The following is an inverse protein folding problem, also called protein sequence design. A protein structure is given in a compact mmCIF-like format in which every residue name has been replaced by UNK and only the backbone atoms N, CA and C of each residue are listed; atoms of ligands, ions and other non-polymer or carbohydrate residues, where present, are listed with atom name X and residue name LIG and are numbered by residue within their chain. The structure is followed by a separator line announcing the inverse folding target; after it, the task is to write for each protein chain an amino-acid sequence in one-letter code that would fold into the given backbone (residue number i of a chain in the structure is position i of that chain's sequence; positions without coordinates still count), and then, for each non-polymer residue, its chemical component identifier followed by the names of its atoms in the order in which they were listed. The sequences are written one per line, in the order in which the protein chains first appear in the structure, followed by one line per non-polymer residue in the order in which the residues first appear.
data_IF_395516545738
#
_entry.id   IF_395516545738
#
_cell.length_a   1.000
_cell.length_b   1.000
_cell.length_c   1.000
_cell.angle_alpha   90.00
_cell.angle_beta   90.00
_cell.angle_gamma   90.00
#
_symmetry.space_group_name_H-M   'P 1'
#
loop_
_entity.id
_entity.type
_entity.pdbx_description
1 polymer ?
2 non-polymer ?
3 water ?
#
# COMPACT_ATOMS: atom_id res chain seq x y z
N UNK A 1 16.84 6.78 15.88
CA UNK A 1 17.82 5.81 15.34
C UNK A 1 17.17 4.56 14.72
N UNK A 2 18.00 3.63 14.29
CA UNK A 2 17.52 2.44 13.62
C UNK A 2 18.00 1.15 14.27
N UNK A 3 17.42 0.04 13.83
CA UNK A 3 17.75 -1.27 14.36
C UNK A 3 17.93 -2.26 13.22
N UNK A 4 19.16 -2.64 12.91
CA UNK A 4 19.40 -3.59 11.83
C UNK A 4 18.91 -4.98 12.17
N UNK A 5 18.68 -5.80 11.15
CA UNK A 5 18.24 -7.17 11.32
C UNK A 5 18.90 -8.02 10.25
N UNK A 6 19.14 -9.29 10.57
CA UNK A 6 19.79 -10.20 9.64
C UNK A 6 18.96 -11.46 9.45
N UNK A 7 18.69 -11.82 8.20
CA UNK A 7 17.93 -13.02 7.89
C UNK A 7 18.93 -14.12 7.49
N UNK A 8 18.71 -15.33 8.00
CA UNK A 8 19.59 -16.46 7.74
C UNK A 8 18.89 -17.61 6.99
N UNK A 9 19.68 -18.40 6.25
CA UNK A 9 19.11 -19.47 5.46
C UNK A 9 18.25 -20.41 6.31
N UNK A 10 17.03 -20.62 5.81
CA UNK A 10 16.02 -21.44 6.45
C UNK A 10 15.91 -22.83 5.90
N UNK A 11 15.58 -23.78 6.76
CA UNK A 11 15.46 -25.16 6.30
C UNK A 11 14.07 -25.51 5.78
N UNK A 12 13.14 -24.57 5.85
CA UNK A 12 11.80 -24.86 5.36
C UNK A 12 10.75 -24.09 6.14
N UNK A 13 9.83 -23.43 5.45
CA UNK A 13 8.78 -22.68 6.14
C UNK A 13 7.50 -23.49 6.06
N UNK A 14 6.80 -23.57 7.17
CA UNK A 14 5.62 -24.40 7.19
C UNK A 14 4.58 -23.94 8.21
N UNK A 15 3.32 -23.92 7.80
CA UNK A 15 2.29 -23.53 8.72
C UNK A 15 1.11 -22.89 8.03
N UNK A 16 0.19 -22.41 8.85
CA UNK A 16 -1.02 -21.75 8.38
C UNK A 16 -1.14 -20.50 9.23
N UNK A 17 -1.27 -19.35 8.60
CA UNK A 17 -1.34 -18.09 9.33
C UNK A 17 -2.38 -17.14 8.78
N UNK A 18 -2.90 -16.27 9.64
CA UNK A 18 -3.86 -15.26 9.17
C UNK A 18 -2.99 -14.04 8.93
N UNK A 19 -3.13 -13.42 7.77
CA UNK A 19 -2.35 -12.23 7.47
C UNK A 19 -3.06 -10.99 8.07
N UNK A 20 -2.31 -9.95 8.46
CA UNK A 20 -2.92 -8.75 9.02
C UNK A 20 -3.83 -8.05 7.99
N UNK A 21 -4.77 -7.25 8.47
CA UNK A 21 -5.70 -6.56 7.59
C UNK A 21 -5.11 -5.66 6.53
N UNK A 22 -5.89 -5.43 5.48
CA UNK A 22 -5.47 -4.59 4.38
C UNK A 22 -5.28 -3.15 4.81
N UNK A 23 -4.10 -2.61 4.53
CA UNK A 23 -3.77 -1.23 4.88
C UNK A 23 -4.63 -0.22 4.10
N UNK A 24 -4.76 -0.40 2.77
CA UNK A 24 -5.57 0.54 1.99
C UNK A 24 -7.00 0.65 2.53
N UNK A 25 -7.62 -0.50 2.77
CA UNK A 25 -8.99 -0.52 3.27
C UNK A 25 -9.04 -0.01 4.72
N UNK A 26 -8.02 -0.33 5.51
CA UNK A 26 -8.02 0.13 6.91
C UNK A 26 -7.98 1.65 7.01
N UNK A 27 -7.13 2.28 6.20
CA UNK A 27 -7.02 3.74 6.17
C UNK A 27 -8.41 4.32 5.87
N UNK A 28 -9.03 3.80 4.80
CA UNK A 28 -10.34 4.31 4.39
C UNK A 28 -11.45 4.02 5.39
N UNK A 29 -11.30 2.94 6.15
CA UNK A 29 -12.33 2.61 7.16
C UNK A 29 -12.39 3.69 8.24
N UNK A 30 -11.22 4.12 8.67
CA UNK A 30 -11.11 5.18 9.68
C UNK A 30 -11.61 6.50 9.08
N UNK A 31 -11.21 6.79 7.84
CA UNK A 31 -11.63 8.04 7.21
C UNK A 31 -13.13 8.10 6.96
N UNK A 32 -13.69 7.08 6.31
CA UNK A 32 -15.10 7.10 6.01
C UNK A 32 -15.94 6.93 7.25
N UNK A 33 -15.48 6.10 8.19
CA UNK A 33 -16.19 5.92 9.44
C UNK A 33 -16.19 7.23 10.20
N UNK A 34 -15.08 7.95 10.15
CA UNK A 34 -15.00 9.23 10.86
C UNK A 34 -15.86 10.33 10.25
N UNK A 35 -16.06 10.27 8.93
CA UNK A 35 -16.85 11.26 8.21
C UNK A 35 -18.36 10.99 8.22
N UNK A 36 -18.73 9.72 8.18
CA UNK A 36 -20.13 9.33 8.04
C UNK A 36 -21.02 9.67 9.22
N UNK A 37 -22.32 9.57 8.96
CA UNK A 37 -23.31 9.82 10.00
C UNK A 37 -23.45 8.58 10.85
N UNK A 38 -23.40 8.75 12.15
CA UNK A 38 -23.59 7.60 12.99
C UNK A 38 -22.37 6.74 13.20
N UNK A 39 -22.65 5.50 13.57
CA UNK A 39 -21.63 4.55 13.95
C UNK A 39 -21.12 3.63 12.87
N UNK A 40 -19.80 3.41 12.88
CA UNK A 40 -19.16 2.47 11.98
C UNK A 40 -18.42 1.47 12.89
N UNK A 41 -18.52 0.18 12.56
CA UNK A 41 -17.87 -0.88 13.32
C UNK A 41 -16.92 -1.62 12.38
N UNK A 42 -15.65 -1.72 12.76
CA UNK A 42 -14.63 -2.34 11.92
C UNK A 42 -13.98 -3.56 12.59
N UNK A 43 -13.96 -4.68 11.91
CA UNK A 43 -13.28 -5.87 12.43
C UNK A 43 -12.16 -6.14 11.43
N UNK A 44 -11.04 -6.65 11.94
CA UNK A 44 -9.92 -6.98 11.08
C UNK A 44 -9.01 -5.81 10.74
N UNK A 45 -9.18 -4.68 11.42
CA UNK A 45 -8.37 -3.50 11.11
C UNK A 45 -6.87 -3.74 11.26
N UNK A 46 -6.08 -3.21 10.32
CA UNK A 46 -4.62 -3.26 10.43
C UNK A 46 -4.24 -2.22 11.48
N UNK A 47 -3.49 -2.64 12.50
CA UNK A 47 -3.10 -1.73 13.56
C UNK A 47 -1.65 -1.23 13.43
N UNK A 48 -1.18 -1.16 12.20
CA UNK A 48 0.16 -0.65 11.95
C UNK A 48 0.20 0.85 12.15
N UNK A 49 1.40 1.42 12.28
CA UNK A 49 1.55 2.86 12.52
C UNK A 49 0.87 3.78 11.52
N UNK A 50 0.94 3.46 10.23
CA UNK A 50 0.31 4.27 9.21
C UNK A 50 -1.18 4.49 9.49
N UNK A 51 -1.88 3.40 9.83
CA UNK A 51 -3.33 3.47 10.09
C UNK A 51 -3.63 4.22 11.37
N UNK A 52 -2.82 3.99 12.39
CA UNK A 52 -3.02 4.71 13.64
C UNK A 52 -2.91 6.23 13.38
N UNK A 53 -1.98 6.65 12.54
CA UNK A 53 -1.86 8.08 12.24
C UNK A 53 -3.10 8.64 11.57
N UNK A 54 -3.70 7.86 10.67
CA UNK A 54 -4.94 8.33 10.05
C UNK A 54 -6.03 8.44 11.12
N UNK A 55 -6.08 7.47 12.04
CA UNK A 55 -7.08 7.51 13.10
C UNK A 55 -6.93 8.78 13.94
N UNK A 56 -5.70 9.12 14.29
CA UNK A 56 -5.47 10.33 15.09
C UNK A 56 -5.86 11.62 14.33
N UNK A 57 -5.70 11.62 13.00
CA UNK A 57 -6.08 12.79 12.22
C UNK A 57 -7.60 12.95 12.22
N UNK A 58 -8.33 11.83 12.13
CA UNK A 58 -9.80 11.91 12.15
C UNK A 58 -10.29 12.36 13.53
N UNK A 59 -9.65 11.88 14.58
CA UNK A 59 -10.03 12.32 15.94
C UNK A 59 -9.80 13.83 16.09
N UNK A 60 -8.71 14.33 15.49
CA UNK A 60 -8.38 15.73 15.53
C UNK A 60 -9.44 16.61 14.86
N UNK A 61 -10.25 16.00 14.00
CA UNK A 61 -11.30 16.71 13.27
C UNK A 61 -12.71 16.37 13.78
N UNK A 62 -12.78 15.76 14.96
CA UNK A 62 -14.08 15.50 15.57
C UNK A 62 -14.66 14.11 15.65
N UNK A 63 -14.03 13.14 15.00
CA UNK A 63 -14.56 11.77 15.07
C UNK A 63 -14.13 11.14 16.38
N UNK A 64 -14.95 10.25 16.92
CA UNK A 64 -14.55 9.57 18.14
C UNK A 64 -14.22 8.14 17.73
N UNK A 65 -13.05 7.68 18.13
CA UNK A 65 -12.60 6.34 17.78
C UNK A 65 -12.25 5.59 19.04
N UNK A 66 -12.66 4.33 19.13
CA UNK A 66 -12.36 3.51 20.29
C UNK A 66 -12.31 2.05 19.87
N UNK A 67 -11.60 1.23 20.64
CA UNK A 67 -11.52 -0.20 20.36
C UNK A 67 -12.19 -0.98 21.51
N UNK A 68 -13.26 -1.68 21.16
CA UNK A 68 -14.03 -2.48 22.12
C UNK A 68 -13.84 -3.92 21.73
N UNK A 69 -13.10 -4.70 22.54
CA UNK A 69 -12.86 -6.08 22.18
C UNK A 69 -12.00 -6.06 20.94
N UNK A 70 -12.40 -6.78 19.90
CA UNK A 70 -11.61 -6.78 18.66
C UNK A 70 -12.25 -5.89 17.60
N UNK A 71 -13.16 -5.01 18.01
CA UNK A 71 -13.85 -4.13 17.07
C UNK A 71 -13.54 -2.65 17.25
N UNK A 72 -13.17 -1.97 16.17
CA UNK A 72 -12.94 -0.54 16.27
C UNK A 72 -14.29 0.09 15.98
N UNK A 73 -14.74 0.96 16.88
CA UNK A 73 -16.05 1.61 16.73
C UNK A 73 -15.79 3.09 16.54
N UNK A 74 -16.40 3.64 15.51
CA UNK A 74 -16.21 5.06 15.19
C UNK A 74 -17.54 5.81 15.18
N UNK A 75 -17.55 6.96 15.84
CA UNK A 75 -18.74 7.81 15.83
C UNK A 75 -18.38 8.95 14.88
N UNK A 76 -19.01 8.94 13.72
CA UNK A 76 -18.74 9.94 12.71
C UNK A 76 -19.37 11.30 12.91
N UNK A 77 -18.88 12.29 12.18
CA UNK A 77 -19.39 13.65 12.29
C UNK A 77 -20.45 13.99 11.23
N UNK A 78 -20.60 13.10 10.24
CA UNK A 78 -21.54 13.33 9.14
C UNK A 78 -20.86 14.11 8.02
N UNK A 79 -21.22 13.83 6.77
CA UNK A 79 -20.60 14.54 5.65
C UNK A 79 -20.77 16.06 5.86
N UNK A 80 -19.68 16.80 5.68
CA UNK A 80 -19.71 18.24 5.87
C UNK A 80 -19.47 18.65 7.32
N UNK A 81 -19.29 17.65 8.19
CA UNK A 81 -19.12 17.94 9.62
C UNK A 81 -17.74 17.96 10.24
N UNK A 82 -16.68 17.84 9.45
CA UNK A 82 -15.34 17.86 10.00
C UNK A 82 -15.05 19.22 10.64
N UNK A 83 -14.32 19.16 11.75
CA UNK A 83 -13.96 20.34 12.52
C UNK A 83 -12.51 20.73 12.28
N UNK A 84 -12.22 22.02 12.31
CA UNK A 84 -10.88 22.52 12.07
C UNK A 84 -9.88 21.95 13.09
N UNK A 85 -8.81 21.30 12.62
CA UNK A 85 -7.84 20.75 13.58
C UNK A 85 -7.06 21.86 14.29
N UNK A 86 -6.75 21.64 15.57
CA UNK A 86 -6.02 22.63 16.37
C UNK A 86 -4.57 22.69 15.99
N UNK A 87 -4.02 21.54 15.59
CA UNK A 87 -2.61 21.46 15.27
C UNK A 87 -2.39 20.70 13.97
N UNK A 88 -1.13 20.67 13.49
CA UNK A 88 -0.86 19.94 12.25
C UNK A 88 -1.26 18.48 12.35
N UNK A 89 -1.66 17.94 11.19
CA UNK A 89 -2.05 16.54 11.07
C UNK A 89 -0.75 15.82 10.71
N UNK A 90 -0.28 14.98 11.63
CA UNK A 90 0.97 14.27 11.46
C UNK A 90 0.73 12.90 10.87
N UNK A 91 1.11 12.72 9.60
CA UNK A 91 0.88 11.46 8.96
C UNK A 91 2.05 10.51 8.99
N UNK A 92 3.11 10.94 9.69
CA UNK A 92 4.28 10.09 9.82
C UNK A 92 4.82 9.60 8.49
N UNK A 93 4.77 8.28 8.25
CA UNK A 93 5.29 7.68 7.00
C UNK A 93 4.20 7.44 5.97
N UNK A 94 2.96 7.75 6.32
CA UNK A 94 1.80 7.41 5.47
C UNK A 94 1.28 8.34 4.38
N UNK A 95 1.68 8.09 3.14
CA UNK A 95 1.21 8.91 2.02
C UNK A 95 -0.29 8.72 1.79
N UNK A 96 -0.77 7.50 1.98
CA UNK A 96 -2.20 7.24 1.79
C UNK A 96 -3.03 8.15 2.70
N UNK A 97 -2.70 8.16 3.97
CA UNK A 97 -3.45 9.02 4.87
C UNK A 97 -3.31 10.48 4.51
N UNK A 98 -2.09 10.91 4.24
CA UNK A 98 -1.82 12.29 3.92
C UNK A 98 -2.52 12.76 2.65
N UNK A 99 -2.33 12.04 1.56
CA UNK A 99 -2.92 12.48 0.29
C UNK A 99 -4.43 12.42 0.28
N UNK A 100 -5.01 11.37 0.85
CA UNK A 100 -6.47 11.30 0.87
C UNK A 100 -7.05 12.37 1.79
N UNK A 101 -6.39 12.63 2.92
CA UNK A 101 -6.91 13.63 3.85
C UNK A 101 -6.81 15.04 3.28
N UNK A 102 -5.79 15.29 2.45
CA UNK A 102 -5.65 16.59 1.79
C UNK A 102 -6.91 16.86 0.97
N UNK A 103 -7.35 15.86 0.22
CA UNK A 103 -8.54 16.04 -0.57
C UNK A 103 -9.76 16.15 0.32
N UNK A 104 -9.82 15.32 1.35
CA UNK A 104 -10.97 15.31 2.24
C UNK A 104 -11.20 16.64 2.95
N UNK A 105 -10.16 17.18 3.57
CA UNK A 105 -10.37 18.42 4.33
C UNK A 105 -9.91 19.70 3.66
N UNK A 106 -9.13 19.59 2.57
CA UNK A 106 -8.69 20.77 1.86
C UNK A 106 -9.83 21.63 1.34
N UNK A 107 -10.98 21.00 1.07
CA UNK A 107 -12.16 21.69 0.56
C UNK A 107 -13.02 22.33 1.65
N UNK A 108 -12.60 22.21 2.90
CA UNK A 108 -13.33 22.84 4.00
C UNK A 108 -12.77 24.25 4.23
N UNK A 109 -13.65 25.16 4.61
CA UNK A 109 -13.31 26.55 4.84
C UNK A 109 -12.63 26.84 6.18
N UNK A 110 -11.50 26.17 6.39
CA UNK A 110 -10.65 26.37 7.56
C UNK A 110 -9.27 25.89 7.15
N UNK A 111 -8.27 26.23 7.93
CA UNK A 111 -6.90 25.83 7.64
C UNK A 111 -6.60 24.44 8.15
N UNK A 112 -5.80 23.72 7.37
CA UNK A 112 -5.33 22.40 7.76
C UNK A 112 -3.86 22.27 7.34
N UNK A 113 -3.03 21.78 8.25
CA UNK A 113 -1.60 21.63 7.97
C UNK A 113 -1.22 20.17 8.01
N UNK A 114 -0.37 19.78 7.05
CA UNK A 114 0.05 18.41 6.90
C UNK A 114 1.55 18.27 7.06
N UNK A 115 1.98 17.37 7.94
CA UNK A 115 3.40 17.12 8.17
C UNK A 115 3.66 15.63 8.21
N UNK A 116 4.93 15.24 8.14
CA UNK A 116 5.23 13.83 8.15
C UNK A 116 6.70 13.61 8.42
N UNK A 117 7.13 12.36 8.30
CA UNK A 117 8.53 12.06 8.59
C UNK A 117 9.50 12.40 7.46
N UNK A 118 10.77 12.07 7.66
CA UNK A 118 11.76 12.41 6.65
C UNK A 118 11.47 11.83 5.27
N UNK A 119 10.88 10.63 5.25
CA UNK A 119 10.54 9.98 3.98
C UNK A 119 9.32 10.64 3.30
N UNK A 120 8.24 10.84 4.04
CA UNK A 120 7.02 11.42 3.47
C UNK A 120 7.23 12.86 3.02
N UNK A 121 8.08 13.57 3.76
CA UNK A 121 8.39 14.96 3.45
C UNK A 121 9.13 15.15 2.13
N UNK A 122 9.69 14.07 1.58
CA UNK A 122 10.40 14.20 0.28
C UNK A 122 9.51 13.78 -0.89
N UNK A 123 8.34 13.20 -0.61
CA UNK A 123 7.47 12.70 -1.69
C UNK A 123 6.62 13.78 -2.37
N UNK A 124 6.32 13.57 -3.66
CA UNK A 124 5.53 14.58 -4.38
C UNK A 124 4.07 14.70 -4.00
N UNK A 125 3.64 15.93 -3.72
CA UNK A 125 2.24 16.15 -3.39
C UNK A 125 1.52 16.91 -4.50
N UNK A 126 2.27 17.43 -5.47
CA UNK A 126 1.66 18.18 -6.56
C UNK A 126 0.55 17.43 -7.28
N UNK A 127 0.71 16.12 -7.38
CA UNK A 127 -0.28 15.30 -8.08
C UNK A 127 -1.68 15.39 -7.45
N UNK A 128 -1.73 15.72 -6.16
CA UNK A 128 -3.01 15.92 -5.47
C UNK A 128 -3.30 17.42 -5.30
N UNK A 129 -2.27 18.23 -5.05
CA UNK A 129 -2.52 19.66 -4.84
C UNK A 129 -2.99 20.39 -6.09
N UNK A 130 -2.58 19.93 -7.26
CA UNK A 130 -3.01 20.59 -8.50
C UNK A 130 -4.51 20.47 -8.69
N UNK A 131 -5.09 19.26 -8.59
CA UNK A 131 -6.54 19.26 -8.76
C UNK A 131 -7.24 20.05 -7.66
N UNK A 132 -6.69 20.06 -6.44
CA UNK A 132 -7.32 20.85 -5.38
C UNK A 132 -7.29 22.34 -5.70
N UNK A 133 -6.21 22.81 -6.33
CA UNK A 133 -6.13 24.22 -6.71
C UNK A 133 -7.26 24.49 -7.73
N UNK A 134 -7.56 23.53 -8.60
CA UNK A 134 -8.61 23.72 -9.59
C UNK A 134 -9.96 23.80 -8.88
N UNK A 135 -10.09 23.08 -7.77
CA UNK A 135 -11.32 23.08 -6.98
C UNK A 135 -11.43 24.33 -6.10
N UNK A 136 -10.41 25.19 -6.11
CA UNK A 136 -10.48 26.42 -5.32
C UNK A 136 -9.73 26.43 -3.99
N UNK A 137 -9.00 25.38 -3.69
CA UNK A 137 -8.25 25.32 -2.45
C UNK A 137 -6.98 26.16 -2.58
N UNK A 138 -6.67 26.91 -1.53
CA UNK A 138 -5.46 27.72 -1.47
C UNK A 138 -4.38 26.84 -0.85
N UNK A 139 -3.25 26.75 -1.54
CA UNK A 139 -2.15 25.87 -1.12
C UNK A 139 -0.85 26.60 -0.77
N UNK A 140 -0.31 26.29 0.41
CA UNK A 140 0.98 26.81 0.85
C UNK A 140 1.84 25.56 1.06
N UNK A 141 2.81 25.34 0.20
CA UNK A 141 3.66 24.15 0.29
C UNK A 141 5.12 24.54 0.21
N UNK A 142 6.01 23.60 0.49
CA UNK A 142 7.43 23.85 0.33
C UNK A 142 7.75 23.63 -1.15
N UNK A 143 8.89 24.14 -1.59
CA UNK A 143 9.27 24.03 -3.00
C UNK A 143 9.14 22.61 -3.55
N UNK A 144 8.55 22.50 -4.75
CA UNK A 144 8.34 21.21 -5.37
C UNK A 144 7.04 20.58 -4.92
N UNK A 145 6.24 21.37 -4.21
CA UNK A 145 4.95 20.91 -3.64
C UNK A 145 5.19 19.72 -2.70
N UNK A 146 6.04 19.94 -1.69
CA UNK A 146 6.37 18.94 -0.68
C UNK A 146 5.86 19.44 0.67
N UNK A 147 5.74 18.53 1.63
CA UNK A 147 5.37 18.90 2.99
C UNK A 147 6.48 19.76 3.61
N UNK A 148 6.13 20.60 4.59
CA UNK A 148 4.78 20.78 5.14
C UNK A 148 3.89 21.52 4.17
N UNK A 149 2.60 21.23 4.24
CA UNK A 149 1.61 21.86 3.38
C UNK A 149 0.46 22.37 4.25
N UNK A 150 0.00 23.59 3.97
CA UNK A 150 -1.15 24.14 4.67
C UNK A 150 -2.20 24.44 3.59
N UNK A 151 -3.39 23.91 3.80
CA UNK A 151 -4.50 24.11 2.86
C UNK A 151 -5.57 24.97 3.50
N UNK A 152 -6.28 25.71 2.66
CA UNK A 152 -7.42 26.53 3.12
C UNK A 152 -8.43 26.44 2.01
N UNK A 153 -9.55 25.79 2.30
CA UNK A 153 -10.58 25.62 1.30
C UNK A 153 -11.40 26.87 1.10
N UNK A 154 -12.10 26.99 -0.03
CA UNK A 154 -12.94 28.14 -0.33
C UNK A 154 -14.30 27.98 0.37
N UNK A 155 -15.09 29.05 0.39
CA UNK A 155 -16.40 28.96 1.00
C UNK A 155 -17.22 27.90 0.28
N UNK A 156 -17.10 27.90 -1.05
CA UNK A 156 -17.80 26.95 -1.92
C UNK A 156 -16.81 26.38 -2.95
N UNK A 157 -16.42 25.11 -2.79
CA UNK A 157 -15.49 24.49 -3.74
C UNK A 157 -16.13 24.33 -5.11
N UNK A 158 -15.28 24.20 -6.13
CA UNK A 158 -15.73 24.03 -7.52
C UNK A 158 -15.53 22.56 -7.93
N UNK A 159 -16.60 21.87 -8.39
CA UNK A 159 -16.42 20.48 -8.80
C UNK A 159 -15.69 20.46 -10.13
N UNK A 160 -14.86 19.44 -10.33
CA UNK A 160 -14.10 19.33 -11.56
C UNK A 160 -14.24 17.95 -12.18
N UNK A 161 -13.73 17.83 -13.41
CA UNK A 161 -13.67 16.57 -14.13
C UNK A 161 -12.16 16.46 -14.29
N UNK A 162 -11.58 15.45 -13.66
CA UNK A 162 -10.13 15.31 -13.67
C UNK A 162 -9.61 14.01 -14.24
N UNK A 163 -8.76 14.10 -15.25
CA UNK A 163 -8.20 12.89 -15.82
C UNK A 163 -6.86 12.70 -15.13
N UNK A 164 -6.74 11.63 -14.36
CA UNK A 164 -5.51 11.36 -13.60
C UNK A 164 -4.40 11.03 -14.59
N UNK A 165 -3.29 11.79 -14.54
CA UNK A 165 -2.14 11.61 -15.45
C UNK A 165 -1.25 10.38 -15.28
N UNK A 166 -1.18 9.84 -14.07
CA UNK A 166 -0.39 8.63 -13.81
C UNK A 166 -1.35 7.65 -13.14
N UNK A 167 -0.96 6.37 -13.07
CA UNK A 167 -1.82 5.34 -12.50
C UNK A 167 -1.81 5.34 -10.98
N UNK A 168 -2.38 6.40 -10.41
CA UNK A 168 -2.43 6.62 -8.97
C UNK A 168 -3.82 6.51 -8.36
N UNK A 169 -4.02 5.50 -7.52
CA UNK A 169 -5.31 5.38 -6.83
C UNK A 169 -5.40 6.49 -5.77
N UNK A 170 -4.26 6.95 -5.24
CA UNK A 170 -4.33 8.03 -4.23
C UNK A 170 -4.83 9.35 -4.84
N UNK A 171 -4.42 9.66 -6.07
CA UNK A 171 -4.90 10.89 -6.69
C UNK A 171 -6.38 10.78 -6.98
N UNK A 172 -6.79 9.66 -7.56
CA UNK A 172 -8.22 9.44 -7.82
C UNK A 172 -8.99 9.57 -6.50
N UNK A 173 -8.46 8.98 -5.44
CA UNK A 173 -9.13 9.00 -4.13
C UNK A 173 -9.25 10.40 -3.54
N UNK A 174 -8.18 11.17 -3.63
CA UNK A 174 -8.17 12.53 -3.11
C UNK A 174 -9.20 13.40 -3.81
N UNK A 175 -9.30 13.29 -5.13
CA UNK A 175 -10.28 14.10 -5.84
C UNK A 175 -11.71 13.66 -5.48
N UNK A 176 -11.97 12.36 -5.37
CA UNK A 176 -13.29 11.91 -4.97
C UNK A 176 -13.64 12.36 -3.53
N UNK A 177 -12.69 12.29 -2.60
CA UNK A 177 -12.98 12.70 -1.22
C UNK A 177 -13.24 14.21 -1.19
N UNK A 178 -12.50 14.98 -2.00
CA UNK A 178 -12.76 16.43 -2.07
C UNK A 178 -14.19 16.65 -2.58
N UNK A 179 -14.61 15.82 -3.53
CA UNK A 179 -15.96 15.92 -4.06
C UNK A 179 -17.05 15.75 -3.03
N UNK A 180 -16.78 15.01 -1.94
CA UNK A 180 -17.81 14.82 -0.90
C UNK A 180 -18.31 16.13 -0.31
N UNK A 181 -17.46 17.14 -0.23
CA UNK A 181 -17.93 18.41 0.33
C UNK A 181 -18.06 19.51 -0.72
N UNK A 182 -18.20 19.11 -1.98
CA UNK A 182 -18.29 20.05 -3.10
C UNK A 182 -19.66 19.91 -3.75
N UNK A 183 -20.37 21.04 -3.92
CA UNK A 183 -21.69 20.92 -4.54
C UNK A 183 -21.55 20.64 -6.03
N UNK A 184 -22.39 19.76 -6.56
CA UNK A 184 -22.33 19.43 -7.96
C UNK A 184 -21.71 18.05 -8.17
N UNK A 185 -21.36 17.74 -9.41
CA UNK A 185 -20.80 16.45 -9.77
C UNK A 185 -19.29 16.47 -10.02
N UNK A 186 -18.55 15.69 -9.23
CA UNK A 186 -17.12 15.56 -9.40
C UNK A 186 -16.88 14.30 -10.22
N UNK A 187 -16.03 14.42 -11.24
CA UNK A 187 -15.75 13.27 -12.09
C UNK A 187 -14.27 12.98 -12.16
N UNK A 188 -13.92 11.72 -11.96
CA UNK A 188 -12.53 11.31 -12.09
C UNK A 188 -12.46 10.33 -13.24
N UNK A 189 -11.54 10.57 -14.16
CA UNK A 189 -11.34 9.69 -15.31
C UNK A 189 -9.98 9.04 -15.14
N UNK A 190 -9.99 7.72 -15.13
CA UNK A 190 -8.82 6.91 -14.96
C UNK A 190 -8.58 6.10 -16.24
N UNK A 191 -7.52 6.42 -17.00
CA UNK A 191 -7.30 5.64 -18.24
C UNK A 191 -6.89 4.19 -18.01
N UNK A 192 -6.27 3.92 -16.86
CA UNK A 192 -5.87 2.57 -16.51
C UNK A 192 -6.34 2.35 -15.07
N UNK A 193 -7.03 1.24 -14.85
CA UNK A 193 -7.58 0.97 -13.53
C UNK A 193 -6.56 0.86 -12.43
N UNK A 194 -6.86 1.48 -11.29
CA UNK A 194 -5.99 1.39 -10.11
C UNK A 194 -6.88 0.85 -8.98
N UNK A 195 -6.29 0.48 -7.85
CA UNK A 195 -7.12 -0.09 -6.78
C UNK A 195 -8.34 0.77 -6.53
N UNK A 196 -9.46 0.08 -6.37
CA UNK A 196 -10.77 0.75 -6.29
C UNK A 196 -11.48 0.71 -4.96
N UNK A 197 -10.69 0.67 -3.89
CA UNK A 197 -11.28 0.65 -2.55
C UNK A 197 -12.11 1.88 -2.25
N UNK A 198 -11.66 3.05 -2.73
CA UNK A 198 -12.43 4.27 -2.48
C UNK A 198 -13.82 4.18 -3.10
N UNK A 199 -13.89 3.82 -4.39
CA UNK A 199 -15.18 3.69 -5.08
C UNK A 199 -16.11 2.67 -4.42
N UNK A 200 -15.59 1.47 -4.17
CA UNK A 200 -16.42 0.42 -3.58
C UNK A 200 -16.88 0.81 -2.19
N UNK A 201 -15.98 1.38 -1.39
CA UNK A 201 -16.37 1.73 -0.02
C UNK A 201 -17.33 2.92 0.05
N UNK A 202 -17.12 3.95 -0.78
CA UNK A 202 -18.05 5.07 -0.77
C UNK A 202 -19.42 4.61 -1.19
N UNK A 203 -19.50 3.68 -2.14
CA UNK A 203 -20.82 3.18 -2.54
C UNK A 203 -21.44 2.46 -1.33
N UNK A 204 -20.62 1.69 -0.60
CA UNK A 204 -21.10 0.97 0.58
C UNK A 204 -21.61 1.90 1.67
N UNK A 205 -21.04 3.10 1.74
CA UNK A 205 -21.47 4.09 2.72
C UNK A 205 -22.66 4.92 2.24
N UNK A 206 -23.18 4.58 1.05
CA UNK A 206 -24.35 5.28 0.52
C UNK A 206 -24.15 6.43 -0.44
N UNK A 207 -22.90 6.69 -0.83
CA UNK A 207 -22.61 7.78 -1.74
C UNK A 207 -23.24 7.52 -3.09
N UNK A 208 -23.72 8.57 -3.75
CA UNK A 208 -24.24 8.44 -5.10
C UNK A 208 -23.02 8.54 -6.02
N UNK A 209 -22.31 7.42 -6.15
CA UNK A 209 -21.10 7.32 -6.94
C UNK A 209 -21.26 6.18 -7.93
N UNK A 210 -20.99 6.47 -9.20
CA UNK A 210 -21.10 5.46 -10.23
C UNK A 210 -19.78 5.29 -10.94
N UNK A 211 -19.57 4.09 -11.47
CA UNK A 211 -18.36 3.80 -12.23
C UNK A 211 -18.80 3.23 -13.57
N UNK A 212 -18.33 3.84 -14.66
CA UNK A 212 -18.66 3.36 -16.00
C UNK A 212 -17.34 3.03 -16.70
N UNK A 213 -17.25 1.83 -17.26
CA UNK A 213 -16.03 1.46 -17.95
C UNK A 213 -16.29 1.32 -19.45
N UNK A 214 -15.54 2.07 -20.24
CA UNK A 214 -15.68 2.01 -21.70
C UNK A 214 -15.07 0.67 -22.13
N UNK A 215 -15.45 0.18 -23.32
CA UNK A 215 -14.91 -1.06 -23.83
C UNK A 215 -13.40 -0.95 -23.93
N UNK A 216 -12.88 0.28 -24.06
CA UNK A 216 -11.42 0.44 -24.14
C UNK A 216 -10.74 0.46 -22.76
N UNK A 217 -11.53 0.26 -21.72
CA UNK A 217 -10.99 0.20 -20.36
C UNK A 217 -10.97 1.50 -19.55
N UNK A 218 -11.17 2.65 -20.19
CA UNK A 218 -11.16 3.90 -19.46
C UNK A 218 -12.35 3.94 -18.48
N UNK A 219 -12.07 4.32 -17.23
CA UNK A 219 -13.12 4.42 -16.20
C UNK A 219 -13.53 5.86 -15.94
N UNK A 220 -14.84 6.11 -15.92
CA UNK A 220 -15.38 7.43 -15.65
C UNK A 220 -16.11 7.24 -14.33
N UNK A 221 -15.62 7.90 -13.28
CA UNK A 221 -16.18 7.77 -11.94
C UNK A 221 -16.85 9.07 -11.59
N UNK A 222 -18.16 9.03 -11.34
CA UNK A 222 -18.94 10.23 -11.03
C UNK A 222 -19.41 10.17 -9.58
N UNK A 223 -19.29 11.29 -8.89
CA UNK A 223 -19.72 11.41 -7.49
C UNK A 223 -20.54 12.67 -7.29
N UNK A 224 -21.75 12.52 -6.75
CA UNK A 224 -22.59 13.67 -6.45
C UNK A 224 -22.17 14.18 -5.05
N UNK A 225 -21.76 15.44 -4.98
CA UNK A 225 -21.29 15.99 -3.72
C UNK A 225 -22.31 16.36 -2.66
N UNK A 226 -21.81 16.49 -1.43
CA UNK A 226 -22.62 16.89 -0.29
C UNK A 226 -23.80 15.98 0.00
N UNK A 227 -23.63 14.70 -0.30
CA UNK A 227 -24.67 13.71 -0.02
C UNK A 227 -24.44 13.03 1.32
N UNK A 228 -25.49 12.40 1.85
CA UNK A 228 -25.36 11.74 3.13
C UNK A 228 -24.49 10.51 3.05
N UNK A 229 -23.68 10.28 4.08
CA UNK A 229 -22.89 9.04 4.17
C UNK A 229 -23.40 8.41 5.47
N UNK A 230 -23.61 7.10 5.44
CA UNK A 230 -24.14 6.36 6.58
C UNK A 230 -23.12 5.36 7.14
N UNK A 231 -22.89 5.40 8.45
CA UNK A 231 -21.96 4.48 9.09
C UNK A 231 -22.24 3.04 8.73
N UNK A 232 -21.18 2.26 8.62
CA UNK A 232 -21.31 0.88 8.20
C UNK A 232 -20.55 -0.12 9.04
N UNK A 233 -20.89 -1.39 8.84
CA UNK A 233 -20.18 -2.49 9.49
C UNK A 233 -19.17 -2.94 8.44
N UNK A 234 -17.89 -2.87 8.78
CA UNK A 234 -16.81 -3.23 7.86
C UNK A 234 -16.02 -4.43 8.34
N UNK A 235 -15.75 -5.37 7.44
CA UNK A 235 -14.94 -6.53 7.76
C UNK A 235 -13.74 -6.43 6.81
N UNK A 236 -12.59 -6.06 7.37
CA UNK A 236 -11.38 -5.85 6.58
C UNK A 236 -10.72 -7.16 6.16
N UNK A 237 -10.44 -7.31 4.84
CA UNK A 237 -9.80 -8.55 4.35
C UNK A 237 -8.30 -8.48 4.60
N UNK A 238 -7.62 -9.62 4.50
CA UNK A 238 -6.19 -9.69 4.71
C UNK A 238 -5.43 -8.93 3.62
N UNK A 239 -4.37 -8.26 4.02
CA UNK A 239 -3.56 -7.44 3.11
C UNK A 239 -2.78 -8.29 2.09
N UNK A 240 -3.08 -8.10 0.80
CA UNK A 240 -2.39 -8.88 -0.25
C UNK A 240 -0.94 -8.45 -0.43
N UNK A 241 -0.61 -7.21 -0.07
CA UNK A 241 0.79 -6.74 -0.16
C UNK A 241 1.61 -7.35 0.98
N UNK A 242 1.01 -7.50 2.16
CA UNK A 242 1.73 -8.10 3.29
C UNK A 242 1.86 -9.59 3.02
N UNK A 243 0.81 -10.17 2.44
CA UNK A 243 0.80 -11.60 2.10
C UNK A 243 1.99 -11.96 1.23
N UNK A 244 2.36 -11.03 0.34
CA UNK A 244 3.48 -11.25 -0.59
C UNK A 244 4.77 -11.73 0.07
N UNK A 245 5.05 -11.26 1.28
CA UNK A 245 6.29 -11.64 1.95
C UNK A 245 6.36 -13.10 2.34
N UNK A 246 5.38 -13.61 3.11
CA UNK A 246 5.48 -15.05 3.46
C UNK A 246 5.22 -15.90 2.21
N UNK A 247 4.42 -15.38 1.27
CA UNK A 247 4.12 -16.13 0.06
C UNK A 247 5.39 -16.33 -0.78
N UNK A 248 6.12 -15.25 -1.05
CA UNK A 248 7.33 -15.43 -1.84
C UNK A 248 8.37 -16.24 -1.05
N UNK A 249 8.43 -16.04 0.26
CA UNK A 249 9.37 -16.81 1.07
C UNK A 249 9.09 -18.32 0.91
N UNK A 250 7.81 -18.72 0.94
CA UNK A 250 7.44 -20.12 0.82
C UNK A 250 7.78 -20.68 -0.57
N UNK A 251 7.68 -19.86 -1.61
CA UNK A 251 8.01 -20.32 -2.95
C UNK A 251 9.52 -20.57 -3.04
N UNK A 252 10.29 -19.69 -2.43
CA UNK A 252 11.77 -19.77 -2.52
C UNK A 252 12.51 -20.71 -1.59
N UNK A 253 12.05 -20.82 -0.36
CA UNK A 253 12.73 -21.69 0.61
C UNK A 253 12.37 -23.15 0.37
N UNK A 254 13.35 -23.99 0.04
CA UNK A 254 13.03 -25.41 -0.20
C UNK A 254 12.35 -26.05 1.01
N UNK A 255 11.45 -27.01 0.73
CA UNK A 255 10.76 -27.71 1.81
C UNK A 255 9.66 -26.92 2.50
N UNK A 256 9.07 -25.97 1.79
CA UNK A 256 8.03 -25.12 2.38
C UNK A 256 6.62 -25.42 1.92
N UNK A 257 5.68 -25.15 2.83
CA UNK A 257 4.25 -25.36 2.56
C UNK A 257 3.54 -24.42 3.55
N UNK A 258 3.17 -23.26 3.06
CA UNK A 258 2.53 -22.22 3.88
C UNK A 258 1.17 -21.83 3.37
N UNK A 259 0.19 -21.80 4.27
CA UNK A 259 -1.14 -21.38 3.90
C UNK A 259 -1.44 -20.03 4.58
N UNK A 260 -1.85 -19.05 3.77
CA UNK A 260 -2.21 -17.73 4.26
C UNK A 260 -3.73 -17.58 4.15
N UNK A 261 -4.37 -17.32 5.28
CA UNK A 261 -5.83 -17.21 5.33
C UNK A 261 -6.41 -15.83 5.12
N UNK A 262 -7.59 -15.83 4.48
CA UNK A 262 -8.41 -14.64 4.28
C UNK A 262 -7.71 -13.50 3.56
N UNK A 263 -7.10 -13.80 2.41
CA UNK A 263 -6.37 -12.79 1.64
C UNK A 263 -7.25 -12.08 0.62
N UNK A 264 -7.17 -10.75 0.56
CA UNK A 264 -7.93 -9.98 -0.41
C UNK A 264 -7.48 -10.38 -1.82
N UNK A 265 -8.44 -10.66 -2.70
CA UNK A 265 -8.17 -11.10 -4.07
C UNK A 265 -8.73 -10.18 -5.15
N UNK A 266 -9.06 -8.95 -4.78
CA UNK A 266 -9.53 -7.92 -5.73
C UNK A 266 -8.42 -7.89 -6.80
N UNK A 267 -8.78 -8.02 -8.10
CA UNK A 267 -7.75 -8.02 -9.14
C UNK A 267 -6.82 -6.81 -9.30
N UNK A 268 -7.18 -5.68 -8.70
CA UNK A 268 -6.32 -4.52 -8.75
C UNK A 268 -5.18 -4.71 -7.74
N UNK A 269 -5.20 -5.83 -7.01
CA UNK A 269 -4.19 -6.10 -6.00
C UNK A 269 -3.43 -7.40 -6.21
N UNK A 270 -3.76 -8.15 -7.26
CA UNK A 270 -3.13 -9.45 -7.46
C UNK A 270 -2.14 -9.66 -8.60
N UNK A 271 -1.57 -8.58 -9.11
CA UNK A 271 -0.59 -8.72 -10.18
C UNK A 271 0.62 -9.59 -9.81
N UNK A 272 1.08 -9.52 -8.56
CA UNK A 272 2.24 -10.35 -8.19
C UNK A 272 1.90 -11.83 -8.27
N UNK A 273 0.75 -12.24 -7.75
CA UNK A 273 0.36 -13.63 -7.83
C UNK A 273 0.33 -14.10 -9.28
N UNK A 274 -0.27 -13.30 -10.17
CA UNK A 274 -0.36 -13.67 -11.58
C UNK A 274 1.04 -13.82 -12.16
N UNK A 275 1.92 -12.88 -11.82
CA UNK A 275 3.28 -12.91 -12.33
C UNK A 275 4.04 -14.13 -11.82
N UNK A 276 3.92 -14.43 -10.53
CA UNK A 276 4.61 -15.57 -9.97
C UNK A 276 4.08 -16.87 -10.60
N UNK A 277 2.77 -16.93 -10.84
CA UNK A 277 2.21 -18.12 -11.47
C UNK A 277 2.83 -18.34 -12.85
N UNK A 278 3.03 -17.24 -13.59
CA UNK A 278 3.65 -17.31 -14.91
C UNK A 278 5.10 -17.77 -14.82
N UNK A 279 5.74 -17.49 -13.69
CA UNK A 279 7.14 -17.89 -13.46
C UNK A 279 7.22 -19.36 -13.00
N UNK A 280 6.07 -19.97 -12.74
CA UNK A 280 6.07 -21.37 -12.31
C UNK A 280 5.68 -21.62 -10.86
N UNK A 281 5.20 -20.59 -10.17
CA UNK A 281 4.85 -20.75 -8.75
C UNK A 281 3.66 -21.66 -8.52
N UNK A 282 3.75 -22.40 -7.43
CA UNK A 282 2.71 -23.33 -7.00
C UNK A 282 1.93 -22.57 -5.91
N UNK A 283 0.89 -21.88 -6.34
CA UNK A 283 0.04 -21.12 -5.44
C UNK A 283 -1.38 -21.59 -5.69
N UNK A 284 -1.99 -22.20 -4.68
CA UNK A 284 -3.35 -22.70 -4.82
C UNK A 284 -4.34 -21.73 -4.19
N UNK A 285 -5.34 -21.34 -4.96
CA UNK A 285 -6.38 -20.43 -4.48
C UNK A 285 -7.49 -21.32 -3.93
N UNK A 286 -7.70 -21.22 -2.63
CA UNK A 286 -8.67 -22.05 -1.94
C UNK A 286 -9.91 -21.32 -1.42
N UNK A 287 -11.08 -21.89 -1.66
CA UNK A 287 -12.36 -21.36 -1.16
C UNK A 287 -12.57 -19.87 -1.49
N UNK A 288 -12.46 -19.50 -2.78
CA UNK A 288 -12.67 -18.11 -3.14
C UNK A 288 -14.10 -17.78 -2.72
N UNK A 289 -14.28 -16.64 -2.07
CA UNK A 289 -15.56 -16.27 -1.53
C UNK A 289 -15.71 -14.77 -1.39
N UNK A 290 -16.90 -14.36 -0.98
CA UNK A 290 -17.21 -12.94 -0.78
C UNK A 290 -17.29 -12.75 0.74
N UNK A 291 -16.51 -11.80 1.26
CA UNK A 291 -16.47 -11.50 2.68
C UNK A 291 -16.32 -10.00 2.86
N UNK A 292 -17.22 -9.39 3.63
CA UNK A 292 -17.12 -7.96 3.84
C UNK A 292 -17.22 -7.18 2.54
N UNK A 293 -17.95 -7.71 1.56
CA UNK A 293 -18.08 -7.01 0.30
C UNK A 293 -16.91 -7.13 -0.66
N UNK A 294 -15.90 -7.93 -0.29
CA UNK A 294 -14.73 -8.12 -1.13
C UNK A 294 -14.46 -9.58 -1.44
N UNK A 295 -13.68 -9.80 -2.49
CA UNK A 295 -13.28 -11.14 -2.86
C UNK A 295 -12.10 -11.52 -2.01
N UNK A 296 -12.19 -12.69 -1.37
CA UNK A 296 -11.07 -13.18 -0.56
C UNK A 296 -10.90 -14.67 -0.83
N UNK A 297 -9.74 -15.19 -0.47
CA UNK A 297 -9.46 -16.62 -0.61
C UNK A 297 -8.30 -16.98 0.32
N UNK A 298 -8.11 -18.27 0.56
CA UNK A 298 -6.95 -18.70 1.35
C UNK A 298 -5.95 -19.14 0.28
N UNK A 299 -4.66 -18.95 0.52
CA UNK A 299 -3.65 -19.31 -0.46
C UNK A 299 -2.70 -20.31 0.12
N UNK A 300 -2.53 -21.45 -0.54
CA UNK A 300 -1.57 -22.47 -0.10
C UNK A 300 -0.40 -22.36 -1.06
N UNK A 301 0.75 -22.08 -0.48
CA UNK A 301 1.97 -21.85 -1.25
C UNK A 301 3.04 -22.90 -0.96
N UNK A 302 3.56 -23.50 -2.02
CA UNK A 302 4.60 -24.51 -1.87
C UNK A 302 5.89 -24.19 -2.66
N UNK A 303 7.02 -24.65 -2.15
CA UNK A 303 8.33 -24.43 -2.78
C UNK A 303 8.21 -24.70 -4.26
N UNK A 304 8.76 -23.79 -5.06
CA UNK A 304 8.68 -23.88 -6.50
C UNK A 304 9.97 -23.51 -7.17
N UNK A 305 10.17 -24.00 -8.39
CA UNK A 305 11.34 -23.65 -9.16
C UNK A 305 10.78 -22.58 -10.09
N UNK A 306 11.41 -21.41 -10.10
CA UNK A 306 10.90 -20.31 -10.91
C UNK A 306 11.77 -19.99 -12.14
N UNK A 307 11.11 -19.45 -13.15
CA UNK A 307 11.79 -19.02 -14.38
C UNK A 307 11.46 -17.56 -14.62
N UNK A 308 12.44 -16.81 -15.08
CA UNK A 308 12.22 -15.41 -15.35
C UNK A 308 11.19 -15.15 -16.44
N UNK A 309 10.47 -14.03 -16.31
CA UNK A 309 9.48 -13.66 -17.30
C UNK A 309 9.54 -12.16 -17.57
N UNK A 310 8.83 -11.72 -18.59
CA UNK A 310 8.72 -10.30 -18.92
C UNK A 310 7.39 -9.83 -18.32
N UNK A 311 7.46 -8.78 -17.51
CA UNK A 311 6.31 -8.19 -16.84
C UNK A 311 5.98 -6.88 -17.55
N UNK A 312 4.87 -6.85 -18.30
CA UNK A 312 4.41 -5.67 -19.06
C UNK A 312 4.05 -4.44 -18.25
N UNK A 313 4.29 -3.28 -18.84
CA UNK A 313 4.03 -2.04 -18.14
C UNK A 313 2.59 -1.88 -17.67
N UNK A 314 1.63 -2.45 -18.40
CA UNK A 314 0.23 -2.28 -18.00
C UNK A 314 -0.23 -3.10 -16.81
N UNK A 315 0.62 -4.02 -16.35
CA UNK A 315 0.29 -4.80 -15.16
C UNK A 315 0.75 -4.04 -13.93
N UNK A 316 1.63 -3.05 -14.10
CA UNK A 316 2.17 -2.35 -12.95
C UNK A 316 1.20 -1.84 -11.88
N UNK A 317 0.12 -1.14 -12.26
CA UNK A 317 -0.80 -0.65 -11.23
C UNK A 317 -1.35 -1.73 -10.29
N UNK A 318 -1.51 -2.93 -10.81
CA UNK A 318 -2.03 -4.06 -10.04
C UNK A 318 -1.03 -4.74 -9.10
N UNK A 319 0.22 -4.24 -9.11
CA UNK A 319 1.25 -4.83 -8.27
C UNK A 319 2.37 -3.85 -8.00
N UNK A 320 2.07 -2.56 -8.06
CA UNK A 320 3.12 -1.55 -7.88
C UNK A 320 3.93 -1.67 -6.59
N UNK A 321 3.29 -2.04 -5.48
CA UNK A 321 4.01 -2.18 -4.23
C UNK A 321 4.71 -3.52 -4.07
N UNK A 322 4.49 -4.43 -5.02
CA UNK A 322 5.13 -5.73 -4.95
C UNK A 322 6.36 -5.87 -5.83
N UNK A 323 6.83 -4.80 -6.48
CA UNK A 323 8.03 -4.96 -7.30
C UNK A 323 9.27 -5.31 -6.46
N UNK A 324 9.41 -4.76 -5.25
CA UNK A 324 10.60 -5.14 -4.47
C UNK A 324 10.67 -6.64 -4.19
N UNK A 325 9.55 -7.24 -3.72
CA UNK A 325 9.58 -8.67 -3.40
C UNK A 325 9.64 -9.54 -4.68
N UNK A 326 9.07 -9.04 -5.77
CA UNK A 326 9.16 -9.76 -7.05
C UNK A 326 10.64 -9.78 -7.49
N UNK A 327 11.34 -8.66 -7.32
CA UNK A 327 12.75 -8.59 -7.73
C UNK A 327 13.56 -9.62 -6.94
N UNK A 328 13.21 -9.79 -5.67
CA UNK A 328 13.88 -10.78 -4.84
C UNK A 328 13.59 -12.19 -5.37
N UNK A 329 12.34 -12.49 -5.72
CA UNK A 329 12.03 -13.81 -6.28
C UNK A 329 12.82 -14.02 -7.59
N UNK A 330 12.91 -12.96 -8.41
CA UNK A 330 13.62 -13.02 -9.69
C UNK A 330 15.11 -13.34 -9.49
N UNK A 331 15.65 -12.97 -8.33
CA UNK A 331 17.06 -13.23 -8.02
C UNK A 331 17.34 -14.74 -7.92
N UNK A 332 16.28 -15.53 -7.76
CA UNK A 332 16.41 -16.99 -7.66
C UNK A 332 15.75 -17.75 -8.78
N UNK A 333 15.35 -17.03 -9.83
CA UNK A 333 14.70 -17.65 -10.98
C UNK A 333 15.71 -17.92 -12.08
N UNK A 334 15.40 -18.90 -12.94
CA UNK A 334 16.27 -19.23 -14.06
C UNK A 334 16.10 -18.20 -15.17
N UNK A 335 17.18 -17.53 -15.55
CA UNK A 335 17.08 -16.55 -16.61
C UNK A 335 16.76 -15.14 -16.13
N UNK A 336 16.36 -14.29 -17.06
CA UNK A 336 16.08 -12.88 -16.80
C UNK A 336 14.61 -12.55 -16.61
N UNK A 337 14.34 -11.70 -15.62
CA UNK A 337 12.98 -11.21 -15.39
C UNK A 337 13.13 -9.74 -15.79
N UNK A 338 12.26 -9.29 -16.70
CA UNK A 338 12.31 -7.91 -17.19
C UNK A 338 11.05 -7.16 -16.79
N UNK A 339 11.23 -6.03 -16.11
CA UNK A 339 10.10 -5.24 -15.63
C UNK A 339 10.21 -3.79 -16.06
N UNK A 340 9.25 -3.27 -16.84
CA UNK A 340 9.29 -1.88 -17.28
C UNK A 340 8.07 -1.11 -16.71
N UNK A 341 7.93 0.15 -17.09
CA UNK A 341 6.81 0.95 -16.58
C UNK A 341 6.94 1.21 -15.09
N UNK A 342 8.17 1.35 -14.60
CA UNK A 342 8.41 1.51 -13.17
C UNK A 342 8.66 2.92 -12.64
N UNK A 343 8.39 3.96 -13.42
CA UNK A 343 8.62 5.33 -12.97
C UNK A 343 8.02 5.64 -11.58
N UNK A 344 6.84 5.11 -11.29
CA UNK A 344 6.21 5.39 -10.01
C UNK A 344 6.98 4.85 -8.82
N UNK A 345 7.82 3.84 -9.02
CA UNK A 345 8.61 3.34 -7.92
C UNK A 345 9.58 4.40 -7.35
N UNK A 346 9.98 5.35 -8.18
CA UNK A 346 10.96 6.33 -7.72
C UNK A 346 10.44 7.38 -6.75
N UNK A 347 9.12 7.44 -6.56
CA UNK A 347 8.51 8.41 -5.66
C UNK A 347 7.79 7.82 -4.44
N UNK A 348 8.16 6.60 -4.07
CA UNK A 348 7.52 5.94 -2.93
C UNK A 348 8.27 6.27 -1.63
N UNK A 349 8.05 5.48 -0.57
CA UNK A 349 8.72 5.72 0.71
C UNK A 349 10.21 5.99 0.49
N UNK A 350 10.77 5.21 -0.43
CA UNK A 350 12.15 5.36 -0.90
C UNK A 350 12.00 5.32 -2.42
N UNK A 351 13.06 5.67 -3.14
CA UNK A 351 13.02 5.49 -4.59
C UNK A 351 13.22 3.96 -4.59
N UNK A 352 12.13 3.23 -4.79
CA UNK A 352 12.20 1.77 -4.71
C UNK A 352 13.01 1.10 -5.79
N UNK A 353 13.08 1.72 -6.96
CA UNK A 353 13.85 1.15 -8.05
C UNK A 353 15.34 1.21 -7.71
N UNK A 354 15.79 2.37 -7.25
CA UNK A 354 17.19 2.49 -6.86
C UNK A 354 17.52 1.66 -5.63
N UNK A 355 16.62 1.65 -4.64
CA UNK A 355 16.89 0.89 -3.42
C UNK A 355 16.93 -0.61 -3.67
N UNK A 356 16.02 -1.12 -4.51
CA UNK A 356 16.02 -2.55 -4.83
C UNK A 356 17.28 -2.91 -5.64
N UNK A 357 17.59 -2.12 -6.67
CA UNK A 357 18.77 -2.39 -7.47
C UNK A 357 20.03 -2.39 -6.59
N UNK A 358 20.19 -1.38 -5.74
CA UNK A 358 21.38 -1.33 -4.88
C UNK A 358 21.43 -2.51 -3.90
N UNK A 359 20.27 -2.87 -3.33
CA UNK A 359 20.23 -3.97 -2.39
C UNK A 359 20.58 -5.29 -3.05
N UNK A 360 20.09 -5.50 -4.27
CA UNK A 360 20.37 -6.73 -5.02
C UNK A 360 21.87 -6.83 -5.33
N UNK A 361 22.46 -5.72 -5.81
CA UNK A 361 23.90 -5.72 -6.10
C UNK A 361 24.77 -5.99 -4.88
N UNK A 362 24.40 -5.38 -3.74
CA UNK A 362 25.11 -5.54 -2.50
C UNK A 362 25.09 -7.02 -2.13
N UNK A 363 24.01 -7.70 -2.55
CA UNK A 363 23.85 -9.12 -2.25
C UNK A 363 24.15 -10.09 -3.39
N UNK A 364 25.04 -9.62 -4.28
CA UNK A 364 25.56 -10.43 -5.37
C UNK A 364 24.74 -10.73 -6.60
N UNK A 365 23.62 -10.05 -6.72
CA UNK A 365 22.73 -10.28 -7.84
C UNK A 365 23.09 -9.48 -9.08
N UNK A 366 23.00 -10.14 -10.23
CA UNK A 366 23.26 -9.49 -11.52
C UNK A 366 21.94 -8.82 -11.95
N UNK A 367 21.91 -7.49 -11.96
CA UNK A 367 20.72 -6.76 -12.40
C UNK A 367 21.11 -5.47 -13.11
N UNK A 368 20.19 -4.98 -13.93
CA UNK A 368 20.41 -3.73 -14.64
C UNK A 368 19.26 -2.78 -14.32
N UNK A 369 19.61 -1.65 -13.72
CA UNK A 369 18.62 -0.63 -13.38
C UNK A 369 18.54 0.39 -14.52
N UNK A 370 17.33 0.61 -15.04
CA UNK A 370 17.10 1.58 -16.10
C UNK A 370 16.34 2.75 -15.48
N UNK A 371 16.13 3.82 -16.25
CA UNK A 371 15.40 4.96 -15.71
C UNK A 371 14.01 4.52 -15.25
N UNK A 372 13.37 3.61 -16.00
CA UNK A 372 12.03 3.17 -15.62
C UNK A 372 11.86 1.66 -15.74
N UNK A 373 12.94 0.94 -15.48
CA UNK A 373 12.88 -0.51 -15.61
C UNK A 373 13.93 -1.20 -14.78
N UNK A 374 13.75 -2.51 -14.64
CA UNK A 374 14.72 -3.33 -13.92
C UNK A 374 14.81 -4.69 -14.60
N UNK A 375 16.03 -5.16 -14.84
CA UNK A 375 16.25 -6.51 -15.38
C UNK A 375 17.02 -7.24 -14.27
N UNK A 376 16.57 -8.44 -13.92
CA UNK A 376 17.21 -9.26 -12.88
C UNK A 376 17.49 -10.65 -13.45
N UNK A 377 18.72 -11.13 -13.30
CA UNK A 377 19.07 -12.47 -13.75
C UNK A 377 19.29 -13.28 -12.47
N UNK A 378 18.66 -14.45 -12.38
CA UNK A 378 18.78 -15.20 -11.15
C UNK A 378 19.85 -16.29 -11.05
N UNK A 379 19.99 -16.75 -9.81
CA UNK A 379 20.87 -17.86 -9.46
C UNK A 379 19.95 -18.77 -8.63
N UNK A 380 19.30 -19.74 -9.29
CA UNK A 380 18.40 -20.65 -8.59
C UNK A 380 18.91 -21.32 -7.31
N UNK A 381 20.18 -21.73 -7.26
CA UNK A 381 20.66 -22.38 -6.04
C UNK A 381 21.05 -21.41 -4.93
N UNK A 382 20.94 -20.11 -5.23
CA UNK A 382 21.27 -19.08 -4.25
C UNK A 382 22.75 -18.97 -3.93
N UNK A 383 23.58 -19.78 -4.59
CA UNK A 383 25.02 -19.72 -4.30
C UNK A 383 25.62 -18.37 -4.67
N UNK A 384 26.47 -17.85 -3.80
CA UNK A 384 27.11 -16.57 -4.07
C UNK A 384 26.22 -15.36 -3.79
N UNK A 385 24.97 -15.60 -3.41
CA UNK A 385 24.06 -14.50 -3.11
C UNK A 385 24.06 -14.18 -1.61
N UNK A 386 23.63 -12.98 -1.27
CA UNK A 386 23.64 -12.54 0.10
C UNK A 386 24.93 -11.78 0.32
N UNK A 387 25.28 -11.51 1.57
CA UNK A 387 26.50 -10.78 1.82
C UNK A 387 27.21 -11.39 3.01
N UNK A 388 28.27 -12.14 2.73
CA UNK A 388 29.02 -12.79 3.79
C UNK A 388 29.66 -11.82 4.78
N UNK A 389 30.02 -10.61 4.34
CA UNK A 389 30.66 -9.65 5.21
C UNK A 389 29.70 -8.97 6.19
N UNK A 390 28.40 -9.21 6.01
CA UNK A 390 27.41 -8.62 6.90
C UNK A 390 27.02 -7.20 6.54
N UNK A 391 27.38 -6.75 5.34
CA UNK A 391 27.05 -5.41 4.90
C UNK A 391 25.53 -5.28 4.85
N UNK A 392 25.03 -4.14 5.32
CA UNK A 392 23.59 -3.89 5.38
C UNK A 392 22.96 -3.16 4.20
N UNK A 393 21.80 -3.66 3.79
CA UNK A 393 21.03 -3.04 2.74
C UNK A 393 20.46 -1.72 3.23
N UNK A 394 20.62 -0.65 2.44
CA UNK A 394 20.05 0.62 2.85
C UNK A 394 18.54 0.58 2.58
N UNK A 395 17.75 0.73 3.63
CA UNK A 395 16.30 0.70 3.51
C UNK A 395 15.65 2.03 3.19
N UNK A 396 16.36 3.13 3.41
CA UNK A 396 15.84 4.46 3.13
C UNK A 396 14.45 4.67 3.71
N UNK A 397 14.28 4.22 4.97
CA UNK A 397 13.03 4.36 5.72
C UNK A 397 11.84 3.72 5.03
N UNK A 398 12.10 2.69 4.22
CA UNK A 398 11.06 2.02 3.47
C UNK A 398 10.84 0.58 3.95
N UNK A 399 9.76 0.38 4.69
CA UNK A 399 9.37 -0.94 5.21
C UNK A 399 9.39 -2.07 4.20
N UNK A 400 8.99 -1.82 2.95
CA UNK A 400 8.99 -2.88 1.95
C UNK A 400 10.39 -3.25 1.50
N UNK A 401 11.34 -2.31 1.57
CA UNK A 401 12.72 -2.66 1.22
C UNK A 401 13.26 -3.57 2.35
N UNK A 402 12.96 -3.20 3.58
CA UNK A 402 13.40 -3.99 4.73
C UNK A 402 12.81 -5.42 4.65
N UNK A 403 11.50 -5.53 4.48
CA UNK A 403 10.93 -6.87 4.44
C UNK A 403 11.37 -7.73 3.26
N UNK A 404 11.54 -7.10 2.10
CA UNK A 404 11.93 -7.86 0.91
C UNK A 404 13.31 -8.45 1.07
N UNK A 405 14.26 -7.67 1.57
CA UNK A 405 15.60 -8.22 1.71
C UNK A 405 15.73 -9.22 2.85
N UNK A 406 14.90 -9.08 3.87
CA UNK A 406 14.92 -10.06 4.94
C UNK A 406 14.41 -11.38 4.34
N UNK A 407 13.42 -11.34 3.44
CA UNK A 407 12.98 -12.58 2.81
C UNK A 407 14.14 -13.19 2.00
N UNK A 408 14.89 -12.35 1.31
CA UNK A 408 16.00 -12.84 0.51
C UNK A 408 17.00 -13.66 1.33
N UNK A 409 17.29 -13.20 2.54
CA UNK A 409 18.24 -13.87 3.43
C UNK A 409 17.82 -15.25 3.88
N UNK A 410 16.54 -15.53 3.76
CA UNK A 410 16.08 -16.87 4.14
C UNK A 410 16.42 -17.87 3.05
N UNK A 411 16.86 -17.36 1.90
CA UNK A 411 17.10 -18.19 0.74
C UNK A 411 18.54 -18.20 0.25
N UNK A 412 19.19 -17.05 0.30
CA UNK A 412 20.56 -16.91 -0.16
C UNK A 412 21.59 -17.73 0.62
N UNK A 413 22.70 -18.06 -0.05
CA UNK A 413 23.76 -18.82 0.58
C UNK A 413 24.32 -18.07 1.79
N UNK A 414 24.50 -16.76 1.62
CA UNK A 414 25.00 -15.91 2.69
C UNK A 414 23.84 -15.07 3.26
N UNK A 415 23.91 -14.73 4.56
CA UNK A 415 22.83 -13.94 5.16
C UNK A 415 22.66 -12.57 4.55
N UNK A 416 21.46 -12.02 4.72
CA UNK A 416 21.14 -10.69 4.21
C UNK A 416 20.82 -9.84 5.43
N UNK A 417 21.43 -8.67 5.47
CA UNK A 417 21.24 -7.75 6.56
C UNK A 417 20.58 -6.47 6.05
N UNK A 418 19.60 -5.97 6.78
CA UNK A 418 19.01 -4.69 6.43
C UNK A 418 19.43 -3.67 7.50
N UNK A 419 19.61 -2.41 7.12
CA UNK A 419 20.08 -1.44 8.11
C UNK A 419 19.05 -1.02 9.14
N UNK A 420 17.77 -1.33 8.90
CA UNK A 420 16.74 -0.89 9.84
C UNK A 420 15.46 -1.71 9.68
N UNK A 421 14.92 -2.24 10.79
CA UNK A 421 13.66 -2.99 10.76
C UNK A 421 12.54 -2.21 11.47
N UNK A 422 12.89 -1.05 12.04
CA UNK A 422 11.91 -0.28 12.79
C UNK A 422 10.71 0.26 12.02
N UNK A 423 10.83 0.38 10.70
CA UNK A 423 9.70 0.90 9.93
C UNK A 423 8.74 -0.21 9.48
N UNK A 424 9.11 -1.47 9.72
CA UNK A 424 8.24 -2.56 9.31
C UNK A 424 6.86 -2.44 9.97
N UNK A 425 6.82 -1.91 11.20
CA UNK A 425 5.54 -1.76 11.89
C UNK A 425 4.59 -0.72 11.29
N UNK A 426 5.02 0.03 10.27
CA UNK A 426 4.08 0.99 9.66
C UNK A 426 2.94 0.26 8.94
N UNK A 427 3.23 -0.92 8.40
CA UNK A 427 2.21 -1.72 7.69
C UNK A 427 2.08 -3.19 8.11
N UNK A 428 3.05 -3.72 8.86
CA UNK A 428 3.04 -5.16 9.17
C UNK A 428 3.77 -5.37 10.50
N UNK A 429 3.22 -4.85 11.60
CA UNK A 429 3.91 -5.06 12.88
C UNK A 429 4.11 -6.54 13.27
N UNK A 430 3.26 -7.40 12.73
CA UNK A 430 3.30 -8.83 13.03
C UNK A 430 4.41 -9.56 12.25
N UNK A 431 5.05 -8.89 11.30
CA UNK A 431 6.05 -9.54 10.43
C UNK A 431 7.05 -10.47 11.09
N UNK A 432 7.81 -9.96 12.07
CA UNK A 432 8.81 -10.80 12.71
C UNK A 432 8.22 -12.05 13.36
N UNK A 433 7.14 -11.87 14.13
CA UNK A 433 6.49 -13.01 14.79
C UNK A 433 5.90 -13.98 13.80
N UNK A 434 5.22 -13.46 12.77
CA UNK A 434 4.62 -14.31 11.77
C UNK A 434 5.68 -15.16 11.03
N UNK A 435 6.75 -14.51 10.57
CA UNK A 435 7.81 -15.22 9.87
C UNK A 435 8.50 -16.22 10.80
N UNK A 436 8.74 -15.83 12.05
CA UNK A 436 9.37 -16.74 13.00
C UNK A 436 8.51 -17.98 13.24
N UNK A 437 7.20 -17.78 13.35
CA UNK A 437 6.30 -18.91 13.59
C UNK A 437 6.35 -19.94 12.47
N UNK A 438 6.60 -19.47 11.25
CA UNK A 438 6.68 -20.35 10.08
C UNK A 438 8.04 -21.04 10.03
N UNK A 439 8.98 -20.60 10.84
CA UNK A 439 10.28 -21.24 10.85
C UNK A 439 11.44 -20.35 10.42
N UNK A 440 11.16 -19.13 9.99
CA UNK A 440 12.21 -18.21 9.54
C UNK A 440 13.13 -17.78 10.67
N UNK A 441 14.42 -17.66 10.37
CA UNK A 441 15.42 -17.25 11.34
C UNK A 441 15.83 -15.81 11.03
N UNK A 442 15.31 -14.84 11.77
CA UNK A 442 15.63 -13.43 11.54
C UNK A 442 16.08 -12.86 12.88
N UNK A 443 17.32 -12.38 12.92
CA UNK A 443 17.89 -11.83 14.16
C UNK A 443 17.86 -10.32 14.16
N UNK A 444 17.15 -9.77 15.14
CA UNK A 444 17.02 -8.33 15.30
C UNK A 444 18.18 -7.89 16.18
N UNK A 445 18.97 -6.93 15.71
CA UNK A 445 20.13 -6.45 16.47
C UNK A 445 19.79 -6.04 17.89
#
# INVERSE_FOLDING_TARGET
SSRPATARKSSGLSGTVRIPGDKSISHRSFMFGGLASGETRITGLLEGEDVINTGKAMQAMGARIRKEGDTWIIDGVGNGGLLAPEAPLDFGNAATGCRLTMGLVGVYDFDSTFIGDASLTKRPMGRVLNPLREMGVQVKSEDGDRLPVTLRGPKTPTPITYRVPMASAQVKSAVLLAGLNTPGITTVIEPIMTRDHTEKMLQGFGANLTVETDADGVRTIRLEGRGKLTGQVIDVPGDPSSTAFPLVAALLVPGSDVTILNVLMNPTRTGLILTLQEMGADIEVINPRLAGGEDVADLRVRSSTLKGVTVPEDRAPSMIDEYPILAVAAAFAEGATVMNGLEELRVKESDRLSAVANGLKLNGVDCDEGETSLVVRGRPDGKGLGNASGAAVATHLDHRIAMSFLVMGLVSENPVTVDDATMIATSFPEFMDLMAGLGAKIELS
#
